data_IF_152689813662
#
_entry.id   IF_152689813662
#
_cell.length_a   1.000
_cell.length_b   1.000
_cell.length_c   1.000
_cell.angle_alpha   90.00
_cell.angle_beta   90.00
_cell.angle_gamma   90.00
#
_symmetry.space_group_name_H-M   'P 1'
#
loop_
_entity.id
_entity.type
_entity.pdbx_description
1 polymer ?
#
# COMPACT_ATOMS: atom_id res chain seq x y z
N UNK A 1 23.67 -0.76 -14.41
CA UNK A 1 24.24 0.06 -13.73
C UNK A 1 23.69 -0.59 -12.26
N UNK A 2 24.28 -1.20 -11.27
CA UNK A 2 23.69 -1.67 -10.01
C UNK A 2 23.61 -0.52 -8.74
N UNK A 3 22.66 -0.34 -9.01
CA UNK A 3 22.49 0.83 -7.61
C UNK A 3 22.96 -0.16 -6.19
N UNK A 4 23.73 0.97 -5.73
CA UNK A 4 23.91 0.66 -3.71
C UNK A 4 22.59 -0.06 -3.32
N UNK A 5 22.42 -1.13 -1.78
CA UNK A 5 20.80 -1.61 -1.60
C UNK A 5 20.32 -0.47 -0.30
N UNK A 6 21.41 0.37 0.01
CA UNK A 6 20.64 1.31 0.20
C UNK A 6 19.79 2.60 -0.29
N UNK A 7 20.80 2.85 -1.72
CA UNK A 7 19.89 3.90 -2.53
C UNK A 7 18.67 3.14 -2.71
N UNK A 8 18.80 2.03 -3.28
CA UNK A 8 17.34 1.47 -3.93
C UNK A 8 15.67 1.80 -2.74
N UNK A 9 16.35 1.23 -1.13
CA UNK A 9 15.35 1.74 -0.09
C UNK A 9 15.20 3.10 -0.25
N UNK A 10 16.19 3.69 -0.23
CA UNK A 10 15.93 5.06 0.16
C UNK A 10 15.22 6.12 -1.16
N UNK A 11 15.15 5.66 -2.47
CA UNK A 11 14.58 6.06 -3.08
C UNK A 11 13.48 5.47 -3.13
N UNK A 12 12.62 4.45 -2.49
CA UNK A 12 11.35 3.56 -2.79
C UNK A 12 10.39 4.53 -1.42
N UNK A 13 11.54 4.96 -0.36
CA UNK A 13 11.08 5.63 0.43
C UNK A 13 10.83 6.83 0.30
N UNK A 14 11.55 7.68 -0.32
CA UNK A 14 11.40 8.61 -0.44
C UNK A 14 10.02 9.08 -1.68
N UNK A 15 9.81 8.29 -2.44
CA UNK A 15 8.98 8.16 -3.57
C UNK A 15 7.57 8.29 -2.90
N UNK A 16 7.09 7.41 -2.31
CA UNK A 16 5.81 6.65 -1.12
C UNK A 16 5.39 7.40 -0.21
N UNK A 17 6.80 8.50 0.53
CA UNK A 17 7.02 9.57 1.28
C UNK A 17 6.08 10.71 0.48
N UNK A 18 6.65 11.26 -0.45
CA UNK A 18 6.40 12.34 -1.67
C UNK A 18 4.85 12.24 -1.96
N UNK A 19 4.19 11.14 -1.91
CA UNK A 19 2.41 10.28 -2.06
C UNK A 19 1.85 10.78 -1.22
N UNK A 20 2.41 10.91 0.35
CA UNK A 20 2.19 11.07 1.65
C UNK A 20 1.58 9.49 2.30
N UNK A 21 2.67 8.84 1.66
CA UNK A 21 2.53 7.28 2.49
C UNK A 21 3.82 7.41 3.73
N UNK A 22 3.40 6.53 4.71
CA UNK A 22 4.45 6.63 5.66
C UNK A 22 5.36 5.08 4.94
N UNK A 23 6.16 4.78 6.05
CA UNK A 23 7.10 3.31 5.10
C UNK A 23 7.75 2.63 6.33
N UNK A 24 7.31 1.61 6.74
CA UNK A 24 7.69 1.14 7.71
C UNK A 24 8.96 0.00 6.83
N UNK A 25 10.22 -0.57 7.34
CA UNK A 25 10.96 -1.69 6.91
C UNK A 25 11.54 -2.33 7.80
N UNK A 26 10.67 -3.89 7.56
CA UNK A 26 11.61 -5.34 8.34
C UNK A 26 12.47 -6.02 7.82
N UNK A 27 13.62 -5.12 7.86
CA UNK A 27 15.44 -6.29 7.94
C UNK A 27 15.23 -7.31 8.41
N UNK A 28 14.87 -7.71 9.47
CA UNK A 28 14.75 -9.08 10.32
C UNK A 28 14.52 -10.14 9.66
N UNK A 29 14.47 -10.21 8.39
CA UNK A 29 14.20 -11.75 7.28
C UNK A 29 15.52 -12.16 6.78
N UNK A 30 15.39 -12.81 6.22
CA UNK A 30 16.65 -13.83 5.29
C UNK A 30 17.17 -12.88 4.68
N UNK A 31 18.40 -12.85 4.55
CA UNK A 31 19.23 -12.11 3.88
C UNK A 31 19.19 -11.90 2.43
N UNK A 32 18.60 -10.81 2.19
CA UNK A 32 17.52 -10.44 0.39
C UNK A 32 16.12 -10.24 0.24
N UNK A 33 15.74 -10.44 1.70
CA UNK A 33 13.99 -10.19 1.77
C UNK A 33 14.08 -8.90 2.20
N UNK A 34 13.40 -7.47 1.92
CA UNK A 34 12.98 -6.53 2.40
C UNK A 34 11.29 -6.50 2.56
N UNK A 35 10.91 -6.35 4.07
CA UNK A 35 9.32 -6.17 3.83
C UNK A 35 9.09 -4.82 4.42
N UNK A 36 8.78 -3.98 2.86
CA UNK A 36 7.83 -2.80 3.00
C UNK A 36 6.50 -3.15 3.82
N UNK A 37 6.36 -1.94 4.61
CA UNK A 37 5.06 -1.84 5.26
C UNK A 37 4.48 0.01 4.91
N UNK A 38 3.29 0.01 4.08
CA UNK A 38 3.28 1.36 3.85
C UNK A 38 2.05 1.14 4.34
N UNK A 39 1.48 2.76 4.80
CA UNK A 39 0.71 3.27 5.56
C UNK A 39 0.19 4.34 5.20
N UNK A 40 -0.99 4.96 5.43
CA UNK A 40 -1.81 5.89 5.36
C UNK A 40 -3.23 6.10 5.56
N UNK A 41 -3.67 7.19 6.23
CA UNK A 41 -5.06 7.46 6.57
C UNK A 41 -5.70 7.50 5.08
N UNK A 42 -6.98 7.12 4.75
CA UNK A 42 -8.21 7.11 4.28
C UNK A 42 -8.85 8.38 4.10
N UNK A 43 -9.63 8.78 3.00
CA UNK A 43 -10.36 9.86 3.49
C UNK A 43 -11.46 10.09 4.83
N UNK A 44 -12.02 8.96 4.81
CA UNK A 44 -12.34 8.57 6.17
C UNK A 44 -11.74 8.95 7.17
N UNK A 45 -10.77 8.47 7.31
CA UNK A 45 -10.10 8.56 8.64
C UNK A 45 -9.19 7.10 9.07
N UNK A 46 -9.52 6.00 8.56
CA UNK A 46 -9.02 5.13 8.23
C UNK A 46 -7.55 4.52 8.41
N UNK A 47 -6.83 4.09 9.32
CA UNK A 47 -5.68 3.67 9.25
C UNK A 47 -5.39 2.74 8.54
N UNK A 48 -5.12 2.79 7.04
CA UNK A 48 -5.01 2.17 5.99
C UNK A 48 -3.54 1.24 5.93
N UNK A 49 -3.25 0.67 6.26
CA UNK A 49 -1.93 -0.20 5.57
C UNK A 49 -1.75 -1.33 4.85
N UNK A 50 -0.80 -1.90 3.68
CA UNK A 50 -0.58 -3.17 3.26
C UNK A 50 1.34 -3.09 3.71
N UNK A 51 1.53 -4.69 3.01
CA UNK A 51 2.56 -4.81 3.13
C UNK A 51 3.35 -5.12 1.79
N UNK A 52 4.70 -4.81 1.26
CA UNK A 52 5.42 -5.45 0.08
C UNK A 52 6.05 -5.88 -0.05
N UNK A 53 6.78 -7.15 -0.87
CA UNK A 53 8.24 -7.89 -0.45
C UNK A 53 8.89 -7.47 -1.46
N UNK A 54 10.18 -6.67 -1.39
CA UNK A 54 11.55 -7.09 -2.43
C UNK A 54 12.59 -8.21 -1.68
N UNK A 55 12.89 -8.85 -2.84
CA UNK A 55 13.71 -9.92 -3.13
C UNK A 55 14.93 -8.94 -3.58
N UNK A 56 16.28 -9.52 -3.38
CA UNK A 56 17.42 -9.89 -3.53
C UNK A 56 18.12 -8.09 -4.22
N UNK A 57 16.68 -6.73 -3.20
CA UNK A 57 16.90 -5.44 -4.20
C UNK A 57 16.80 -5.60 -5.39
N UNK A 58 15.48 -6.16 -5.96
CA UNK A 58 15.02 -5.97 -7.21
C UNK A 58 13.37 -5.64 -6.84
N UNK A 59 13.44 -3.79 -7.85
CA UNK A 59 12.26 -3.34 -7.78
C UNK A 59 11.14 -3.85 -8.45
N UNK A 60 11.53 -4.59 -9.33
CA UNK A 60 10.67 -5.69 -10.17
C UNK A 60 9.93 -7.08 -9.14
N UNK A 61 10.30 -7.15 -8.25
CA UNK A 61 10.07 -8.03 -7.40
C UNK A 61 8.80 -7.47 -6.72
N UNK A 62 9.32 -6.37 -5.93
CA UNK A 62 8.27 -5.38 -5.39
C UNK A 62 7.23 -4.79 -5.79
N UNK A 63 7.46 -4.53 -7.60
CA UNK A 63 6.03 -3.81 -8.00
C UNK A 63 5.40 -5.19 -8.36
N UNK A 64 5.55 -6.60 -8.73
CA UNK A 64 4.85 -7.66 -8.68
C UNK A 64 4.37 -8.36 -7.39
N UNK A 65 5.09 -8.00 -6.20
CA UNK A 65 4.08 -8.39 -4.95
C UNK A 65 3.20 -7.05 -4.72
N UNK A 66 3.40 -5.87 -4.96
CA UNK A 66 2.15 -4.83 -4.77
C UNK A 66 1.20 -4.88 -6.00
N UNK A 67 1.76 -5.53 -6.89
CA UNK A 67 0.37 -5.59 -8.06
C UNK A 67 -0.59 -6.82 -7.85
N UNK A 68 0.22 -7.88 -7.26
CA UNK A 68 -0.30 -9.00 -6.06
C UNK A 68 -1.30 -8.45 -5.26
N UNK A 69 -1.35 -7.68 -4.53
CA UNK A 69 -1.78 -7.25 -3.48
C UNK A 69 -2.92 -5.98 -4.33
N UNK A 70 -2.39 -5.44 -4.83
CA UNK A 70 -3.79 -4.25 -5.91
C UNK A 70 -4.72 -5.02 -6.50
N UNK A 71 -4.35 -6.18 -7.02
CA UNK A 71 -5.20 -7.10 -7.86
C UNK A 71 -6.24 -7.94 -7.19
N UNK A 72 -5.53 -8.32 -5.83
CA UNK A 72 -6.72 -8.90 -4.61
C UNK A 72 -7.60 -7.81 -3.93
N UNK A 73 -7.07 -6.77 -3.81
CA UNK A 73 -7.40 -5.95 -3.18
C UNK A 73 -9.78 -5.72 -3.85
N UNK A 74 -10.54 -6.43 -3.50
CA UNK A 74 -11.69 -6.63 -3.97
C UNK A 74 -12.38 -5.15 -2.48
N UNK A 75 -12.55 -3.94 -3.41
CA UNK A 75 -13.30 -2.78 -2.91
C UNK A 75 -14.49 -3.50 -2.13
N UNK A 76 -15.66 -4.24 -2.34
CA UNK A 76 -16.71 -4.86 -1.73
C UNK A 76 -16.55 -5.81 -1.08
N UNK A 77 -15.54 -6.01 -0.53
CA UNK A 77 -15.15 -7.65 0.33
C UNK A 77 -14.58 -6.38 1.49
N UNK A 78 -13.67 -5.60 0.93
CA UNK A 78 -13.14 -4.38 2.23
C UNK A 78 -13.86 -3.81 2.80
N UNK A 79 -15.17 -3.39 2.07
CA UNK A 79 -16.45 -2.88 2.18
C UNK A 79 -17.09 -3.13 3.42
N UNK A 80 -17.28 -4.56 3.39
CA UNK A 80 -18.18 -5.55 4.15
C UNK A 80 -17.60 -5.58 5.40
N UNK A 81 -16.06 -5.46 5.48
CA UNK A 81 -15.31 -5.81 6.79
C UNK A 81 -15.73 -4.63 7.43
N UNK A 82 -15.98 -3.76 7.05
CA UNK A 82 -16.36 -2.10 8.01
C UNK A 82 -17.90 -1.72 8.06
N UNK A 83 -18.47 -3.07 7.89
CA UNK A 83 -20.14 -3.22 7.92
C UNK A 83 -20.62 -3.87 9.39
N UNK A 84 -21.84 -3.16 10.07
CA UNK A 84 -22.28 -4.09 10.86
C UNK A 84 -23.03 -4.71 10.38
N UNK A 85 -23.60 -5.70 11.21
CA UNK A 85 -24.89 -6.54 10.90
C UNK A 85 -26.36 -6.03 10.13
N UNK A 86 -26.44 -4.85 10.21
CA UNK A 86 -27.54 -3.82 10.01
C UNK A 86 -26.97 -3.12 8.45
N UNK A 87 -26.00 -3.26 7.85
CA UNK A 87 -25.11 -2.50 7.03
C UNK A 87 -24.32 -1.20 7.63
N UNK A 88 -24.38 -0.72 8.56
CA UNK A 88 -23.81 0.63 8.42
C UNK A 88 -22.61 0.87 9.12
N UNK A 89 -21.69 1.69 8.98
CA UNK A 89 -20.47 1.40 8.97
C UNK A 89 -20.30 1.40 10.59
N UNK A 90 -18.49 0.26 11.05
CA UNK A 90 -18.47 0.34 12.54
C UNK A 90 -17.22 0.55 12.66
N UNK A 91 -16.72 0.53 14.01
CA UNK A 91 -15.42 0.41 14.31
C UNK A 91 -14.79 2.54 13.60
N UNK A 92 -15.33 3.43 13.70
CA UNK A 92 -15.04 4.79 13.19
C UNK A 92 -15.21 5.08 11.58
N UNK A 93 -15.87 3.33 10.94
CA UNK A 93 -16.30 4.16 9.52
C UNK A 93 -17.02 4.88 9.83
N UNK A 94 -17.31 5.83 7.77
CA UNK A 94 -18.74 6.24 8.12
C UNK A 94 -19.79 5.44 8.58
N UNK A 95 -20.84 6.37 9.08
CA UNK A 95 -22.39 5.16 9.29
C UNK A 95 -23.23 4.78 7.76
N UNK A 96 -22.87 5.43 6.68
CA UNK A 96 -23.57 5.22 5.44
C UNK A 96 -22.80 4.05 4.76
N UNK A 97 -22.98 2.60 4.31
CA UNK A 97 -22.69 2.01 3.94
C UNK A 97 -21.96 2.95 2.04
N UNK A 98 -22.69 3.33 1.70
CA UNK A 98 -21.94 4.19 0.19
C UNK A 98 -20.74 5.02 0.35
N UNK A 99 -21.06 5.40 1.60
CA UNK A 99 -19.83 6.24 2.47
C UNK A 99 -17.98 5.60 2.48
N UNK A 100 -18.22 4.54 3.50
CA UNK A 100 -17.61 3.22 3.65
C UNK A 100 -17.08 2.92 2.46
N UNK A 101 -17.89 2.32 1.37
CA UNK A 101 -17.49 1.86 -0.06
C UNK A 101 -16.89 2.82 -0.62
N UNK A 102 -16.74 3.94 -0.77
CA UNK A 102 -16.03 5.24 -1.43
C UNK A 102 -14.88 5.37 -0.73
N UNK A 103 -15.06 4.63 0.47
CA UNK A 103 -13.83 5.31 1.31
C UNK A 103 -12.55 4.18 0.77
N UNK A 104 -13.20 2.84 0.71
CA UNK A 104 -12.55 1.80 -0.38
C UNK A 104 -11.99 1.81 -1.66
N UNK A 105 -12.85 2.27 -2.13
CA UNK A 105 -12.25 2.72 -3.71
C UNK A 105 -11.41 4.28 -3.41
N UNK A 106 -11.24 5.03 -2.86
CA UNK A 106 -10.24 5.88 -2.45
C UNK A 106 -8.86 5.04 -1.79
N UNK A 107 -8.74 3.74 -1.17
CA UNK A 107 -7.94 3.47 -0.75
C UNK A 107 -7.22 2.19 -1.65
N UNK A 108 -7.97 1.63 -2.45
CA UNK A 108 -7.40 0.90 -3.85
C UNK A 108 -6.79 1.83 -5.14
N UNK A 109 -7.45 3.18 -5.11
CA UNK A 109 -6.68 4.05 -5.47
C UNK A 109 -5.65 4.60 -5.76
N UNK A 110 -4.84 4.58 -4.21
CA UNK A 110 -3.74 5.25 -3.13
C UNK A 110 -2.78 4.05 -3.56
N UNK A 111 -3.02 2.72 -3.39
CA UNK A 111 -2.39 1.28 -3.97
C UNK A 111 -2.19 1.67 -5.33
N UNK A 112 -2.57 2.01 -6.41
CA UNK A 112 -2.76 2.04 -7.45
C UNK A 112 -1.33 3.33 -7.84
N UNK A 113 -1.51 4.66 -7.37
CA UNK A 113 -0.95 5.82 -7.61
C UNK A 113 0.16 5.39 -6.93
N UNK A 114 0.68 4.95 -5.63
CA UNK A 114 1.85 4.26 -5.47
C UNK A 114 2.63 3.52 -6.14
N UNK A 115 1.95 2.30 -6.84
CA UNK A 115 2.67 1.25 -7.51
C UNK A 115 3.26 1.99 -8.82
N UNK A 116 2.35 2.90 -9.26
CA UNK A 116 2.44 3.90 -10.59
C UNK A 116 3.99 4.71 -10.02
N UNK A 117 3.87 5.02 -9.37
CA UNK A 117 4.81 5.99 -9.17
C UNK A 117 6.01 5.52 -8.25
N UNK A 118 6.02 4.07 -8.30
CA UNK A 118 7.89 3.06 -7.89
C UNK A 118 7.84 2.41 -9.17
N UNK A 119 6.65 2.08 -9.78
CA UNK A 119 7.30 1.56 -10.74
C UNK A 119 8.14 2.64 -12.28
N UNK A 120 7.82 3.63 -12.29
CA UNK A 120 8.04 4.90 -12.76
C UNK A 120 10.02 5.28 -12.18
N UNK A 121 10.38 4.78 -10.87
CA UNK A 121 11.47 4.78 -10.17
C UNK A 121 13.07 4.99 -10.83
N UNK A 122 12.62 3.66 -11.86
CA UNK A 122 13.57 3.51 -12.62
C UNK A 122 13.89 3.97 -14.13
N UNK A 123 12.85 5.11 -14.79
CA UNK A 123 12.60 5.41 -15.35
C UNK A 123 13.36 7.07 -15.92
N UNK A 124 14.01 7.45 -14.26
CA UNK A 124 14.83 9.14 -13.85
C UNK A 124 16.16 8.82 -14.20
#
# INVERSE_FOLDING_TARGET
>A
MSMSKNNTIDKITECAESKGWNVGLDTQQEKGIFVFEFSKYTPAGQDFSFSATMKDNSLDSLVADMEEYYEGFEVDSETYLWLDDNGHGKNGAPYRMKDVLADMEAAKKYIESLLDAIRDIDKV
#
